data_IF_895245317918
#
_entry.id   IF_895245317918
#
_cell.length_a   1.000
_cell.length_b   1.000
_cell.length_c   1.000
_cell.angle_alpha   90.00
_cell.angle_beta   90.00
_cell.angle_gamma   90.00
#
_symmetry.space_group_name_H-M   'P 1'
#
loop_
_entity.id
_entity.type
_entity.pdbx_description
1 polymer ?
#
# COMPACT_ATOMS: atom_id res chain seq x y z
N UNK A 1 11.70 47.18 2.94
CA UNK A 1 11.99 46.00 3.25
C UNK A 1 12.16 44.88 4.76
N UNK A 2 10.89 45.05 4.83
CA UNK A 2 10.34 44.59 6.39
C UNK A 2 9.65 43.15 5.95
N UNK A 3 8.82 42.85 4.52
CA UNK A 3 7.84 42.10 4.09
C UNK A 3 7.79 40.98 3.32
N UNK A 4 9.60 40.98 3.16
CA UNK A 4 10.11 40.07 2.54
C UNK A 4 10.75 38.41 3.26
N UNK A 5 11.03 38.74 4.70
CA UNK A 5 11.22 37.95 5.67
C UNK A 5 9.85 36.86 6.04
N UNK A 6 8.75 37.72 5.86
CA UNK A 6 7.54 37.54 6.35
C UNK A 6 6.74 35.88 5.64
N UNK A 7 7.13 36.46 4.19
CA UNK A 7 6.53 35.06 3.13
C UNK A 7 7.46 34.51 3.51
N UNK A 8 8.58 34.36 3.59
CA UNK A 8 9.66 33.37 3.40
C UNK A 8 9.40 32.41 4.75
N UNK A 9 9.07 32.69 5.71
CA UNK A 9 8.37 32.48 7.11
C UNK A 9 7.16 31.57 7.13
N UNK A 10 6.08 32.10 6.14
CA UNK A 10 5.07 31.28 5.89
C UNK A 10 5.04 30.31 4.77
N UNK A 11 6.36 30.42 4.03
CA UNK A 11 6.28 29.04 3.15
C UNK A 11 7.17 28.03 3.31
N UNK A 12 8.01 28.45 4.36
CA UNK A 12 8.89 27.05 5.42
C UNK A 12 8.00 26.30 5.93
N UNK A 13 7.08 26.90 6.99
CA UNK A 13 6.13 26.47 7.78
C UNK A 13 4.79 25.33 6.81
N UNK A 14 4.39 26.13 6.10
CA UNK A 14 3.92 25.30 4.51
C UNK A 14 4.40 23.79 4.18
N UNK A 15 5.68 24.33 3.60
CA UNK A 15 6.38 22.99 3.11
C UNK A 15 6.81 21.83 4.42
N UNK A 16 6.57 22.39 5.90
CA UNK A 16 6.87 21.59 6.54
C UNK A 16 5.82 20.44 7.41
N UNK A 17 4.31 20.71 6.56
CA UNK A 17 2.94 20.46 6.38
C UNK A 17 3.16 18.96 6.10
N UNK A 18 3.81 19.29 5.04
CA UNK A 18 3.71 18.10 3.59
C UNK A 18 4.82 16.82 4.21
N UNK A 19 4.26 16.53 5.07
CA UNK A 19 4.92 15.32 5.97
C UNK A 19 3.81 13.77 4.62
N UNK A 20 4.02 13.32 3.78
CA UNK A 20 3.57 12.69 2.88
C UNK A 20 3.93 11.06 4.08
N UNK A 21 2.50 11.31 4.86
CA UNK A 21 2.45 9.76 5.52
C UNK A 21 3.07 8.70 4.79
N UNK A 22 4.19 8.22 4.13
CA UNK A 22 4.33 7.16 3.97
C UNK A 22 4.02 5.92 5.01
N UNK A 23 2.34 5.86 4.03
CA UNK A 23 1.99 4.55 5.00
C UNK A 23 2.71 3.24 4.95
N UNK A 24 3.26 2.87 6.24
CA UNK A 24 3.74 1.78 6.53
C UNK A 24 2.78 0.96 6.96
N UNK A 25 2.72 -0.21 5.65
CA UNK A 25 2.14 -1.55 6.24
C UNK A 25 2.98 -2.32 5.78
N UNK A 26 2.57 -3.41 6.44
CA UNK A 26 3.05 -5.31 7.02
C UNK A 26 2.79 -5.63 5.74
N UNK A 27 4.15 -6.13 5.79
CA UNK A 27 4.15 -6.95 4.70
C UNK A 27 5.00 -8.57 5.07
N UNK A 28 5.00 -9.69 4.80
CA UNK A 28 5.94 -10.39 4.88
C UNK A 28 5.75 -11.47 3.48
N UNK A 29 6.51 -12.50 3.38
CA UNK A 29 6.75 -13.43 2.45
C UNK A 29 7.31 -14.65 2.63
N UNK A 30 6.53 -15.85 2.27
CA UNK A 30 7.43 -17.03 2.34
C UNK A 30 7.63 -17.53 0.74
N UNK A 31 9.04 -18.20 0.56
CA UNK A 31 9.07 -19.01 -0.50
C UNK A 31 9.08 -20.50 -0.45
N UNK A 32 8.32 -20.81 -1.35
CA UNK A 32 8.66 -22.47 -1.59
C UNK A 32 9.28 -23.05 -3.36
N UNK A 33 9.87 -23.60 -2.91
CA UNK A 33 10.36 -24.30 -4.06
C UNK A 33 9.27 -25.49 -4.76
N UNK A 34 8.98 -25.51 -5.61
CA UNK A 34 8.03 -26.62 -6.50
C UNK A 34 9.19 -27.26 -7.34
N UNK A 35 8.95 -28.15 -7.71
CA UNK A 35 9.54 -29.22 -9.12
C UNK A 35 9.08 -28.87 -10.05
N UNK A 36 10.44 -28.79 -10.88
CA UNK A 36 10.60 -27.81 -12.38
C UNK A 36 11.31 -26.65 -11.99
N UNK A 37 12.45 -26.42 -11.13
CA UNK A 37 13.26 -25.14 -11.28
C UNK A 37 12.10 -23.76 -10.89
N UNK A 38 11.06 -23.99 -10.41
CA UNK A 38 9.99 -23.09 -9.95
C UNK A 38 9.92 -22.87 -8.61
N UNK A 39 9.83 -21.16 -8.21
CA UNK A 39 9.95 -20.43 -6.97
C UNK A 39 8.16 -20.29 -7.06
N UNK A 40 7.41 -20.59 -5.66
CA UNK A 40 6.32 -19.76 -5.73
C UNK A 40 6.22 -18.99 -4.20
N UNK A 41 6.35 -17.93 -4.64
CA UNK A 41 6.43 -16.76 -3.78
C UNK A 41 4.93 -16.40 -2.83
N UNK A 42 4.40 -16.60 -1.53
CA UNK A 42 3.15 -16.30 -1.01
C UNK A 42 3.83 -15.12 -0.65
N UNK A 43 2.90 -13.80 -0.64
CA UNK A 43 2.78 -12.62 0.03
C UNK A 43 1.85 -12.31 0.58
N UNK A 44 2.20 -12.13 2.17
CA UNK A 44 0.89 -11.24 3.09
C UNK A 44 1.15 -10.08 3.20
N UNK A 45 -0.21 -9.66 3.38
CA UNK A 45 -0.43 -7.55 3.19
C UNK A 45 -1.23 -7.54 4.66
N UNK A 46 -0.83 -6.86 5.80
CA UNK A 46 -1.55 -6.33 6.51
C UNK A 46 -1.89 -4.94 6.28
N UNK A 47 -2.86 -4.11 5.22
CA UNK A 47 -3.20 -3.17 5.39
C UNK A 47 -3.41 -2.34 6.01
N UNK A 48 -3.41 -1.12 6.83
CA UNK A 48 -4.20 -0.24 7.98
C UNK A 48 -5.20 0.62 7.15
N UNK A 49 -6.25 0.56 7.22
CA UNK A 49 -7.43 0.87 7.41
C UNK A 49 -7.03 2.70 6.76
N UNK A 50 -6.62 3.32 7.76
CA UNK A 50 -6.44 4.42 7.85
C UNK A 50 -6.07 5.16 6.47
N UNK A 51 -5.02 4.48 5.73
CA UNK A 51 -4.82 4.75 4.30
C UNK A 51 -5.28 4.86 2.85
N UNK A 52 -6.62 4.70 3.28
CA UNK A 52 -8.03 3.80 2.67
C UNK A 52 -8.97 5.49 2.49
N UNK A 53 -9.12 6.11 1.14
CA UNK A 53 -10.08 7.38 1.20
C UNK A 53 -11.67 6.93 1.12
N UNK A 54 -11.94 7.16 2.12
CA UNK A 54 -13.45 6.69 2.51
C UNK A 54 -14.50 7.72 1.87
N UNK A 55 -15.45 7.55 0.79
CA UNK A 55 -15.95 8.43 0.40
C UNK A 55 -17.98 8.14 0.95
N UNK A 56 -18.91 8.92 1.14
CA UNK A 56 -20.06 8.70 1.58
C UNK A 56 -20.52 8.29 -0.16
N UNK A 57 -21.36 6.62 0.34
CA UNK A 57 -22.23 5.90 -0.38
C UNK A 57 -23.60 5.89 0.33
N UNK A 58 -24.55 6.51 0.41
CA UNK A 58 -25.84 6.11 0.55
C UNK A 58 -25.58 6.50 2.27
N UNK A 59 -26.00 5.18 3.19
CA UNK A 59 -26.19 5.37 4.50
C UNK A 59 -24.65 5.26 5.27
N UNK A 60 -23.60 4.84 4.33
CA UNK A 60 -22.58 4.06 4.51
C UNK A 60 -21.04 5.02 3.87
N UNK A 61 -20.17 4.67 4.22
CA UNK A 61 -18.45 4.99 3.32
C UNK A 61 -18.19 4.19 2.59
N UNK A 62 -17.44 4.17 1.41
CA UNK A 62 -17.07 2.93 0.53
C UNK A 62 -16.04 3.24 0.24
N UNK A 63 -14.07 2.50 -0.03
CA UNK A 63 -13.37 2.54 -0.40
C UNK A 63 -13.36 1.66 -1.15
N UNK A 64 -12.77 2.01 -2.47
CA UNK A 64 -12.33 1.23 -3.38
C UNK A 64 -10.92 1.09 -3.56
N UNK A 65 -10.45 -0.09 -3.20
CA UNK A 65 -8.90 -0.54 -3.55
C UNK A 65 -8.38 -1.42 -4.71
N UNK A 66 -7.03 -1.01 -4.83
CA UNK A 66 -6.13 -1.56 -5.97
C UNK A 66 -5.21 -2.44 -5.06
N UNK A 67 -4.89 -3.72 -5.26
CA UNK A 67 -3.79 -4.14 -4.97
C UNK A 67 -2.66 -4.69 -6.21
N UNK A 68 -1.71 -4.68 -6.16
CA UNK A 68 -0.59 -4.96 -7.31
C UNK A 68 0.29 -5.77 -6.27
N UNK A 69 0.92 -6.74 -6.56
CA UNK A 69 2.17 -7.43 -5.98
C UNK A 69 2.66 -7.99 -7.10
N UNK A 70 4.46 -7.26 -7.38
CA UNK A 70 5.12 -7.69 -8.43
C UNK A 70 6.26 -8.26 -7.63
N UNK A 71 6.86 -9.30 -8.45
CA UNK A 71 8.19 -9.74 -8.48
C UNK A 71 9.15 -9.29 -9.95
N UNK A 72 10.21 -8.81 -9.56
CA UNK A 72 11.17 -7.64 -10.62
C UNK A 72 12.67 -8.32 -10.69
N UNK A 73 12.90 -8.11 -11.52
CA UNK A 73 14.11 -8.50 -11.56
C UNK A 73 15.21 -7.48 -12.69
N UNK A 74 16.14 -6.95 -12.42
CA UNK A 74 16.82 -5.87 -12.58
C UNK A 74 15.87 -4.70 -13.67
N UNK A 75 15.24 -4.26 -12.51
CA UNK A 75 14.30 -3.12 -12.65
C UNK A 75 13.32 -3.65 -13.81
N UNK A 76 12.70 -4.77 -14.29
CA UNK A 76 11.72 -5.86 -15.22
C UNK A 76 10.74 -6.20 -14.15
N UNK A 77 9.57 -6.03 -14.19
CA UNK A 77 8.40 -7.11 -13.53
C UNK A 77 8.71 -8.34 -14.73
N UNK A 78 8.89 -9.62 -13.99
CA UNK A 78 8.95 -10.65 -14.40
C UNK A 78 7.18 -11.47 -14.15
N UNK A 79 6.68 -11.09 -12.95
CA UNK A 79 5.25 -11.48 -12.59
C UNK A 79 4.80 -10.43 -11.95
N UNK A 80 3.22 -10.68 -11.93
CA UNK A 80 2.31 -9.24 -11.14
C UNK A 80 1.07 -10.39 -11.14
N UNK A 81 0.23 -10.13 -9.83
CA UNK A 81 -0.83 -9.92 -9.73
C UNK A 81 -1.81 -8.91 -9.31
N UNK A 82 -2.97 -8.61 -9.42
CA UNK A 82 -3.55 -7.69 -8.89
C UNK A 82 -4.83 -7.98 -8.94
N UNK A 83 -5.44 -7.03 -7.67
CA UNK A 83 -6.97 -7.49 -7.08
C UNK A 83 -7.47 -6.45 -6.68
N UNK A 84 -8.93 -6.24 -6.91
CA UNK A 84 -9.75 -4.82 -5.98
C UNK A 84 -10.77 -5.34 -5.11
N UNK A 85 -10.71 -4.64 -3.75
CA UNK A 85 -11.99 -4.99 -3.01
C UNK A 85 -12.79 -3.83 -2.61
N UNK A 86 -13.81 -3.73 -2.12
CA UNK A 86 -14.41 -2.54 -1.07
C UNK A 86 -14.18 -2.94 -0.13
N UNK A 87 -14.00 -1.26 0.76
CA UNK A 87 -14.38 -1.45 2.04
C UNK A 87 -15.23 -0.30 2.36
N UNK A 88 -15.85 -1.15 3.14
CA UNK A 88 -17.70 -0.39 3.76
C UNK A 88 -17.22 -0.25 5.16
N UNK A 89 -17.56 1.19 5.35
CA UNK A 89 -17.59 1.70 6.96
C UNK A 89 -19.47 2.53 6.96
N UNK A 90 -19.86 1.72 8.35
CA UNK A 90 -21.27 2.09 8.37
C UNK A 90 -20.97 4.29 9.53
N UNK A 91 -19.85 4.30 10.24
CA UNK A 91 -19.42 5.09 10.80
C UNK A 91 -18.09 5.59 10.98
N UNK A 92 -18.17 6.60 10.62
CA UNK A 92 -16.65 7.53 9.77
C UNK A 92 -15.95 7.81 11.83
N UNK A 93 -16.87 7.74 13.00
CA UNK A 93 -16.23 8.06 13.75
C UNK A 93 -15.52 7.09 14.70
N UNK A 94 -15.90 5.86 14.22
CA UNK A 94 -14.72 4.87 14.50
C UNK A 94 -13.29 5.11 14.28
N UNK A 95 -12.59 4.59 15.46
CA UNK A 95 -11.02 5.09 15.22
C UNK A 95 -10.74 3.93 14.77
N UNK A 96 -10.18 3.88 12.96
CA UNK A 96 -9.28 2.95 11.85
C UNK A 96 -8.26 3.04 12.35
N UNK A 97 -7.68 3.65 12.76
CA UNK A 97 -6.08 3.58 12.70
C UNK A 97 -5.44 2.48 13.40
N UNK A 98 -6.00 1.73 14.36
CA UNK A 98 -5.82 0.64 14.74
C UNK A 98 -6.29 -0.73 13.99
N UNK A 99 -7.16 -0.79 12.94
CA UNK A 99 -7.96 -2.01 12.32
C UNK A 99 -6.67 -1.95 11.18
N UNK A 100 -6.53 -3.28 10.93
CA UNK A 100 -6.24 -3.72 9.51
C UNK A 100 -6.88 -4.70 8.50
N UNK A 101 -6.52 -4.76 7.24
CA UNK A 101 -6.92 -5.45 6.21
C UNK A 101 -6.37 -6.64 5.77
N UNK A 102 -5.97 -7.86 6.08
CA UNK A 102 -5.32 -8.92 5.80
C UNK A 102 -5.61 -9.26 4.22
N UNK A 103 -4.84 -9.51 3.83
CA UNK A 103 -4.87 -9.82 2.31
C UNK A 103 -3.53 -10.68 1.65
N UNK A 104 -3.97 -11.79 0.92
CA UNK A 104 -2.70 -12.83 0.39
C UNK A 104 -2.80 -13.14 -1.07
N UNK A 105 -1.50 -12.92 -2.00
CA UNK A 105 -1.59 -13.81 -3.01
C UNK A 105 -0.35 -14.46 -3.41
N UNK A 106 -0.05 -15.49 -4.35
CA UNK A 106 0.72 -16.11 -4.42
C UNK A 106 1.40 -16.05 -5.94
N UNK A 107 2.22 -15.41 -6.12
CA UNK A 107 3.22 -15.57 -7.30
C UNK A 107 4.15 -16.75 -7.72
N UNK A 108 4.08 -17.25 -8.94
CA UNK A 108 4.98 -18.21 -9.28
C UNK A 108 5.67 -17.84 -10.55
N UNK A 109 7.12 -17.89 -10.60
CA UNK A 109 8.01 -17.77 -10.87
C UNK A 109 9.21 -18.55 -11.30
N UNK A 110 9.86 -18.56 -12.77
CA UNK A 110 11.29 -19.54 -12.19
C UNK A 110 12.66 -19.12 -11.40
N UNK A 111 13.30 -19.95 -10.92
CA UNK A 111 14.26 -19.84 -9.63
C UNK A 111 15.14 -18.77 -10.20
N UNK A 112 15.39 -17.74 -9.10
CA UNK A 112 16.02 -16.56 -9.35
C UNK A 112 16.17 -15.35 -8.57
N UNK A 113 16.72 -14.60 -8.38
CA UNK A 113 16.74 -13.25 -7.31
C UNK A 113 15.77 -12.70 -7.72
N UNK A 114 15.01 -11.91 -6.94
CA UNK A 114 13.80 -10.81 -7.52
C UNK A 114 13.65 -9.94 -6.44
N UNK A 115 13.44 -8.88 -6.95
CA UNK A 115 12.38 -7.71 -5.96
C UNK A 115 11.72 -8.05 -5.57
N UNK A 116 10.86 -7.67 -4.62
CA UNK A 116 9.22 -7.69 -4.41
C UNK A 116 8.82 -6.16 -4.06
N UNK A 117 7.88 -6.02 -4.87
CA UNK A 117 7.29 -5.00 -5.25
C UNK A 117 5.54 -5.01 -5.03
N UNK A 118 5.25 -3.92 -4.04
CA UNK A 118 3.88 -3.72 -3.23
C UNK A 118 3.23 -2.66 -4.26
#
# INVERSE_FOLDING_TARGET
MKYKKFYLYYFLVLLSVNQIFSADFDMDFATFRSANETDIVEVYLLIPRNIFKFAPSEDKYKSNVLVRVALAQNDTVVVMDQWKFVDVLSDTTKDISSQSIPEITSLQAQTGEYDLIV
#
